data_IF_795409782253
#
_entry.id   IF_795409782253
#
_cell.length_a   1.000
_cell.length_b   1.000
_cell.length_c   1.000
_cell.angle_alpha   90.00
_cell.angle_beta   90.00
_cell.angle_gamma   90.00
#
_symmetry.space_group_name_H-M   'P 1'
#
loop_
_entity.id
_entity.type
_entity.pdbx_description
1 polymer ?
#
# COMPACT_ATOMS: atom_id res chain seq x y z
N UNK A 1 41.94 13.68 -39.40
CA UNK A 1 42.67 12.53 -38.00
C UNK A 1 41.64 12.51 -36.86
N UNK A 2 40.45 12.94 -36.75
CA UNK A 2 39.83 12.21 -35.91
C UNK A 2 38.53 11.35 -36.02
N UNK A 3 38.68 10.99 -37.39
CA UNK A 3 37.37 9.95 -37.82
C UNK A 3 38.24 8.67 -37.71
N UNK A 4 39.70 8.68 -38.00
CA UNK A 4 40.40 7.42 -37.76
C UNK A 4 40.70 6.80 -36.40
N UNK A 5 40.43 7.72 -35.48
CA UNK A 5 40.58 7.32 -34.32
C UNK A 5 39.35 6.46 -33.36
N UNK A 6 38.04 7.71 -34.35
CA UNK A 6 36.92 7.01 -33.85
C UNK A 6 36.52 5.45 -34.14
N UNK A 7 37.34 5.35 -35.32
CA UNK A 7 36.63 4.08 -36.24
C UNK A 7 37.93 2.72 -35.29
N UNK A 8 39.14 3.44 -34.46
CA UNK A 8 39.47 2.27 -33.31
C UNK A 8 38.97 2.15 -32.64
N UNK A 9 38.22 3.00 -31.88
CA UNK A 9 37.66 3.31 -30.68
C UNK A 9 36.35 2.19 -30.65
N UNK A 10 35.60 2.11 -31.94
CA UNK A 10 34.26 1.44 -32.57
C UNK A 10 34.87 -0.08 -32.04
N UNK A 11 36.18 -0.40 -33.04
CA UNK A 11 36.35 -1.39 -33.15
C UNK A 11 36.47 -2.07 -31.95
N UNK A 12 37.33 -1.45 -30.57
CA UNK A 12 37.75 -2.18 -29.34
C UNK A 12 36.68 -2.22 -28.57
N UNK A 13 35.27 -1.15 -28.72
CA UNK A 13 33.77 -0.85 -28.20
C UNK A 13 33.32 -2.14 -28.65
N UNK A 14 33.66 -2.92 -29.54
CA UNK A 14 32.51 -4.47 -30.25
C UNK A 14 32.87 -5.40 -29.44
N UNK A 15 34.13 -5.60 -28.87
CA UNK A 15 35.34 -6.31 -27.84
C UNK A 15 34.40 -6.40 -26.63
N UNK A 16 34.01 -5.35 -25.89
CA UNK A 16 33.75 -5.42 -24.75
C UNK A 16 32.00 -5.66 -24.14
N UNK A 17 31.82 -7.57 -24.03
CA UNK A 17 30.64 -8.00 -23.63
C UNK A 17 30.62 -7.42 -22.10
N UNK A 18 29.27 -6.36 -21.91
CA UNK A 18 28.21 -5.92 -20.89
C UNK A 18 28.07 -4.55 -20.88
N UNK A 19 28.13 -3.98 -22.23
CA UNK A 19 27.66 -2.44 -22.46
C UNK A 19 26.23 -2.77 -22.40
N UNK A 20 25.58 -1.80 -21.21
CA UNK A 20 24.36 -1.80 -21.19
C UNK A 20 23.78 -0.57 -21.87
N UNK A 21 23.73 -0.44 -23.09
CA UNK A 21 23.01 0.78 -23.91
C UNK A 21 21.49 0.77 -23.72
N UNK A 22 20.59 1.45 -23.13
CA UNK A 22 19.47 1.83 -22.84
C UNK A 22 18.66 2.67 -23.76
N UNK A 23 17.88 2.20 -24.39
CA UNK A 23 17.27 3.00 -25.73
C UNK A 23 17.01 4.18 -25.40
N UNK A 24 17.09 5.23 -25.82
CA UNK A 24 16.75 6.69 -25.46
C UNK A 24 15.28 6.89 -25.54
N UNK A 25 14.93 6.24 -26.79
CA UNK A 25 13.12 6.55 -27.10
C UNK A 25 12.49 5.06 -26.05
N UNK A 26 13.09 3.90 -26.07
CA UNK A 26 12.11 2.74 -24.73
C UNK A 26 12.45 3.97 -23.66
N UNK A 27 13.45 4.18 -23.09
CA UNK A 27 13.46 5.00 -21.84
C UNK A 27 12.38 6.13 -21.51
N UNK A 28 12.20 6.58 -22.78
CA UNK A 28 11.07 7.93 -22.68
C UNK A 28 9.52 6.94 -22.37
N UNK A 29 9.52 6.30 -23.22
CA UNK A 29 8.18 5.49 -23.69
C UNK A 29 7.71 5.06 -22.10
N UNK A 30 8.88 4.49 -21.10
CA UNK A 30 8.56 3.99 -20.01
C UNK A 30 8.33 4.84 -19.44
N UNK A 31 9.04 6.15 -19.27
CA UNK A 31 8.78 7.33 -18.42
C UNK A 31 6.97 7.58 -18.54
N UNK A 32 7.00 7.70 -20.10
CA UNK A 32 5.70 8.18 -19.98
C UNK A 32 4.41 7.25 -19.99
N UNK A 33 4.23 6.28 -19.92
CA UNK A 33 3.87 5.08 -19.11
C UNK A 33 3.59 5.02 -17.76
N UNK A 34 4.55 5.98 -17.02
CA UNK A 34 4.18 6.04 -15.75
C UNK A 34 3.48 7.21 -15.51
N UNK A 35 2.10 6.97 -15.11
CA UNK A 35 1.13 7.91 -14.58
C UNK A 35 1.14 8.62 -13.56
N UNK A 36 2.14 9.70 -13.59
CA UNK A 36 2.39 11.41 -12.70
C UNK A 36 1.00 11.48 -12.07
N UNK A 37 0.51 11.41 -11.18
CA UNK A 37 -0.90 12.32 -11.08
C UNK A 37 -0.24 13.84 -10.95
N UNK A 38 -1.06 14.98 -11.44
CA UNK A 38 -1.18 15.71 -12.10
C UNK A 38 -0.64 16.78 -10.95
N UNK A 39 -0.11 17.97 -11.22
CA UNK A 39 0.04 18.92 -10.39
C UNK A 39 -0.88 19.89 -9.51
N UNK A 40 -2.20 19.59 -9.75
CA UNK A 40 -3.35 19.97 -9.23
C UNK A 40 -3.52 18.97 -7.91
N UNK A 41 -3.63 17.55 -8.54
CA UNK A 41 -4.08 16.43 -7.68
C UNK A 41 -3.01 16.12 -6.12
N UNK A 42 -1.77 16.89 -6.58
CA UNK A 42 -0.50 16.65 -5.66
C UNK A 42 -1.10 18.27 -4.44
N UNK A 43 -1.28 19.09 -5.15
CA UNK A 43 -1.76 20.24 -4.27
C UNK A 43 -2.91 19.63 -3.40
N UNK A 44 -4.23 18.99 -3.67
CA UNK A 44 -5.28 18.98 -2.97
C UNK A 44 -5.42 17.83 -2.04
N UNK A 45 -4.20 16.27 -2.52
CA UNK A 45 -3.43 15.69 -1.24
C UNK A 45 -3.42 16.39 -0.40
N UNK A 46 -2.11 17.74 -0.50
CA UNK A 46 -1.39 18.16 0.30
C UNK A 46 -2.29 18.80 1.63
N UNK A 47 -3.77 19.10 0.60
CA UNK A 47 -4.47 19.96 1.93
C UNK A 47 -5.08 18.44 2.42
N UNK A 48 -5.92 17.81 2.01
CA UNK A 48 -7.08 16.48 2.58
C UNK A 48 -5.73 15.92 3.77
N UNK A 49 -4.65 15.67 3.55
CA UNK A 49 -3.67 15.19 4.53
C UNK A 49 -3.80 16.20 5.98
N UNK A 50 -3.56 17.19 5.61
CA UNK A 50 -3.69 18.47 6.36
C UNK A 50 -5.00 18.36 7.25
N UNK A 51 -6.41 18.04 6.93
CA UNK A 51 -7.57 18.17 7.10
C UNK A 51 -7.80 17.27 7.94
N UNK A 52 -7.47 15.59 7.36
CA UNK A 52 -7.95 14.62 7.61
C UNK A 52 -6.64 14.36 9.04
N UNK A 53 -5.41 15.19 9.38
CA UNK A 53 -4.66 15.14 10.37
C UNK A 53 -5.31 15.89 11.53
N UNK A 54 -5.72 16.86 10.93
CA UNK A 54 -6.97 17.76 11.93
C UNK A 54 -8.11 16.49 12.86
N UNK A 55 -8.75 16.14 11.88
CA UNK A 55 -9.76 15.30 12.21
C UNK A 55 -9.28 13.87 13.06
N UNK A 56 -8.38 13.54 13.01
CA UNK A 56 -7.76 12.19 13.81
C UNK A 56 -7.51 12.56 14.66
N UNK A 57 -6.45 14.07 14.75
CA UNK A 57 -6.52 14.34 16.25
C UNK A 57 -7.57 14.89 17.23
N UNK A 58 -8.41 15.81 16.54
CA UNK A 58 -9.64 16.41 17.36
C UNK A 58 -10.37 15.09 17.79
N UNK A 59 -10.48 14.51 16.86
CA UNK A 59 -11.81 13.29 17.16
C UNK A 59 -10.68 11.72 16.97
N UNK A 60 -10.52 10.94 17.98
CA UNK A 60 -9.85 10.08 18.09
C UNK A 60 -10.19 9.24 17.66
N UNK A 61 -11.39 8.96 18.29
CA UNK A 61 -12.45 7.62 18.64
C UNK A 61 -13.42 7.72 16.75
N UNK A 62 -12.95 8.64 16.07
CA UNK A 62 -13.70 8.77 14.93
C UNK A 62 -13.10 7.61 13.71
N UNK A 63 -13.71 6.58 13.49
CA UNK A 63 -13.15 5.35 12.96
C UNK A 63 -12.75 5.60 10.99
N UNK A 64 -14.06 6.79 10.37
CA UNK A 64 -13.98 7.08 9.68
C UNK A 64 -12.63 7.95 8.71
N UNK A 65 -12.85 8.38 9.91
CA UNK A 65 -11.40 9.17 9.72
C UNK A 65 -10.01 9.15 9.51
N UNK A 66 -9.80 7.87 10.22
CA UNK A 66 -8.70 7.09 9.82
C UNK A 66 -8.77 6.38 8.61
N UNK A 67 -9.73 5.58 8.29
CA UNK A 67 -10.19 5.40 7.17
C UNK A 67 -9.86 6.11 5.49
N UNK A 68 -10.05 7.60 5.58
CA UNK A 68 -10.15 8.39 4.45
C UNK A 68 -8.68 8.88 4.88
N UNK A 69 -7.49 8.98 5.68
CA UNK A 69 -6.43 9.31 6.28
C UNK A 69 -5.63 8.23 5.38
N UNK A 70 -6.16 7.06 5.52
CA UNK A 70 -5.11 5.83 5.04
C UNK A 70 -5.13 5.92 3.64
N UNK A 71 -6.50 6.16 3.50
CA UNK A 71 -6.94 6.13 1.58
C UNK A 71 -6.17 7.08 1.03
N UNK A 72 -5.85 8.16 1.57
CA UNK A 72 -5.52 9.72 0.87
C UNK A 72 -3.67 8.91 0.54
N UNK A 73 -3.31 8.47 1.67
CA UNK A 73 -2.14 8.29 1.55
C UNK A 73 -1.63 6.68 0.43
N UNK A 74 -2.52 6.18 0.50
CA UNK A 74 -2.26 4.69 -0.73
C UNK A 74 -2.64 5.78 -2.07
N UNK A 75 -3.63 6.86 -2.18
CA UNK A 75 -3.79 7.03 -3.54
C UNK A 75 -2.26 7.79 -3.99
N UNK A 76 -1.64 8.80 -2.83
CA UNK A 76 -0.37 9.25 -2.89
C UNK A 76 1.26 8.24 -3.43
N UNK A 77 0.78 6.81 -2.67
CA UNK A 77 1.89 6.00 -3.77
C UNK A 77 2.62 5.50 -2.33
N UNK A 78 2.47 6.07 -0.88
CA UNK A 78 3.18 6.32 0.29
C UNK A 78 2.17 5.07 1.05
N UNK A 79 2.60 3.80 0.13
CA UNK A 79 1.82 2.52 1.45
C UNK A 79 2.04 2.51 2.60
N UNK A 80 3.47 2.74 2.87
CA UNK A 80 3.96 2.25 4.43
C UNK A 80 3.27 3.44 4.88
N UNK A 81 3.05 4.44 4.53
CA UNK A 81 2.52 5.29 5.54
C UNK A 81 1.07 5.34 5.79
N UNK A 82 0.34 4.86 4.85
CA UNK A 82 -1.29 4.33 4.86
C UNK A 82 -1.08 3.22 5.93
N UNK A 83 -0.25 2.58 5.74
CA UNK A 83 -0.02 1.27 6.91
C UNK A 83 -0.05 1.46 8.40
N UNK A 84 1.06 2.85 8.36
CA UNK A 84 0.92 3.32 9.93
C UNK A 84 0.19 3.89 10.58
N UNK A 85 -0.78 4.82 9.43
CA UNK A 85 -1.57 5.78 9.72
C UNK A 85 -2.77 4.63 10.35
N UNK A 86 -3.30 3.83 9.72
CA UNK A 86 -4.48 2.99 10.21
C UNK A 86 -4.10 1.83 11.34
N UNK A 87 -2.60 1.26 11.24
CA UNK A 87 -2.17 0.63 12.81
C UNK A 87 -2.74 2.02 14.04
N UNK A 88 -1.88 3.16 14.55
CA UNK A 88 -2.87 4.02 14.94
C UNK A 88 -3.90 3.78 15.15
N UNK A 89 -4.71 3.84 14.04
CA UNK A 89 -6.07 4.18 14.21
C UNK A 89 -7.14 2.77 14.55
N UNK A 90 -6.25 1.41 14.50
CA UNK A 90 -6.94 -0.11 15.06
C UNK A 90 -6.46 0.18 16.36
N UNK A 91 -5.39 1.09 17.16
CA UNK A 91 -4.84 1.28 18.49
C UNK A 91 -5.87 2.36 19.02
N UNK A 92 -6.21 3.35 18.49
CA UNK A 92 -7.28 4.44 19.09
C UNK A 92 -8.80 4.17 19.03
N UNK A 93 -9.06 3.24 18.02
CA UNK A 93 -10.79 2.66 17.31
C UNK A 93 -10.86 1.30 17.39
N UNK A 94 -10.64 0.72 18.89
CA UNK A 94 -10.93 -0.70 18.66
C UNK A 94 -12.21 -1.45 18.39
N UNK A 95 -12.70 -0.36 18.66
CA UNK A 95 -14.43 -1.02 18.58
C UNK A 95 -15.28 -0.92 17.14
N UNK A 96 -14.36 -0.25 16.19
CA UNK A 96 -14.85 -0.59 14.72
C UNK A 96 -13.83 -1.40 13.98
N UNK A 97 -15.48 -2.17 13.34
CA UNK A 97 -14.68 -3.03 12.65
C UNK A 97 -13.96 -2.66 11.43
N UNK A 98 -14.83 -1.58 10.90
CA UNK A 98 -14.39 -1.16 9.51
C UNK A 98 -12.88 -0.52 9.64
N UNK A 99 -12.35 -0.39 10.65
CA UNK A 99 -11.00 0.11 10.62
C UNK A 99 -10.02 -0.87 10.87
N UNK A 100 -10.99 -2.08 11.38
CA UNK A 100 -9.81 -3.66 11.04
C UNK A 100 -10.10 -4.40 9.68
N UNK A 101 -10.81 -3.98 9.18
CA UNK A 101 -11.03 -4.65 7.59
C UNK A 101 -10.41 -3.67 6.85
N UNK A 102 -10.08 -2.21 7.08
CA UNK A 102 -9.30 -1.70 5.73
C UNK A 102 -7.75 -2.32 6.65
N UNK A 103 -7.85 -2.03 7.80
CA UNK A 103 -6.39 -2.13 7.69
C UNK A 103 -5.68 -3.54 7.40
N UNK A 104 -6.46 -4.75 7.50
CA UNK A 104 -6.39 -6.27 6.79
C UNK A 104 -6.09 -5.95 4.89
N UNK A 105 -6.66 -4.71 4.75
CA UNK A 105 -7.09 -4.92 3.05
C UNK A 105 -5.50 -4.17 2.80
N UNK A 106 -5.11 -3.03 3.58
CA UNK A 106 -4.19 -2.43 3.20
C UNK A 106 -2.57 -3.31 3.16
N UNK A 107 -2.38 -4.38 3.67
CA UNK A 107 -1.35 -5.10 4.50
C UNK A 107 -1.18 -6.45 3.76
N UNK A 108 -0.57 -6.94 3.51
CA UNK A 108 -0.07 -8.70 2.85
C UNK A 108 -0.63 -9.47 3.53
N UNK A 109 -0.86 -10.85 2.96
CA UNK A 109 -1.47 -11.47 3.63
C UNK A 109 -1.86 -12.25 5.01
N UNK A 110 -0.23 -12.03 5.02
CA UNK A 110 0.40 -13.30 6.07
C UNK A 110 0.32 -11.97 7.36
N UNK A 111 0.40 -10.83 6.98
CA UNK A 111 0.51 -9.74 8.20
C UNK A 111 -1.30 -9.49 8.41
N UNK A 112 -1.88 -9.69 7.76
CA UNK A 112 -3.57 -9.62 7.56
C UNK A 112 -4.09 -10.14 8.68
N UNK A 113 -3.49 -11.82 8.68
CA UNK A 113 -4.00 -12.52 9.69
C UNK A 113 -3.93 -12.22 11.00
N UNK A 114 -2.63 -11.79 11.37
CA UNK A 114 -2.40 -11.36 12.53
C UNK A 114 -3.04 -10.16 12.78
N UNK A 115 -3.38 -8.80 12.16
CA UNK A 115 -4.13 -7.89 12.17
C UNK A 115 -5.51 -8.39 12.65
N UNK A 116 -5.88 -9.17 11.89
CA UNK A 116 -7.64 -10.15 11.88
C UNK A 116 -8.02 -10.69 13.16
N UNK A 117 -6.66 -11.57 13.77
CA UNK A 117 -6.35 -12.04 15.07
C UNK A 117 -6.51 -11.03 16.41
N UNK A 118 -6.35 -9.81 16.24
CA UNK A 118 -5.92 -8.94 17.15
C UNK A 118 -7.29 -8.29 16.55
N UNK A 119 -7.86 -7.88 15.89
CA UNK A 119 -9.32 -7.25 15.63
C UNK A 119 -10.34 -8.36 16.34
N UNK A 120 -10.26 -9.98 16.33
CA UNK A 120 -10.94 -10.84 16.72
C UNK A 120 -11.09 -10.56 18.26
N UNK A 121 -10.22 -10.27 18.69
CA UNK A 121 -10.14 -10.23 20.57
C UNK A 121 -10.53 -8.81 20.96
N UNK A 122 -10.82 -7.82 20.13
CA UNK A 122 -11.32 -7.01 20.53
C UNK A 122 -12.76 -6.82 20.10
N UNK A 123 -13.19 -7.24 18.78
CA UNK A 123 -14.19 -7.21 18.33
C UNK A 123 -15.29 -9.11 17.93
N UNK A 124 -15.06 -9.72 19.20
CA UNK A 124 -15.62 -11.32 19.77
C UNK A 124 -16.94 -11.28 18.15
N UNK A 125 -18.37 -10.45 18.42
CA UNK A 125 -18.96 -10.64 17.87
C UNK A 125 -19.21 -10.03 16.21
N UNK A 126 -18.38 -9.51 16.15
CA UNK A 126 -18.11 -9.27 14.38
C UNK A 126 -18.44 -10.36 13.47
N UNK A 127 -19.46 -10.39 13.08
CA UNK A 127 -19.31 -11.52 11.69
C UNK A 127 -18.46 -10.67 10.87
N UNK A 128 -18.66 -9.94 10.78
CA UNK A 128 -17.36 -9.20 9.29
C UNK A 128 -16.13 -9.70 9.51
N UNK A 129 -15.59 -9.02 10.68
CA UNK A 129 -14.24 -9.62 10.68
C UNK A 129 -13.92 -11.53 10.78
N UNK A 130 -14.80 -12.06 10.83
CA UNK A 130 -14.41 -13.23 11.03
C UNK A 130 -15.10 -13.73 9.37
N UNK A 131 -15.79 -13.56 8.90
CA UNK A 131 -15.77 -14.07 7.16
C UNK A 131 -14.69 -13.31 6.44
N UNK A 132 -14.08 -12.24 7.02
CA UNK A 132 -12.95 -12.06 6.14
C UNK A 132 -11.73 -12.58 6.28
N UNK A 133 -11.93 -12.85 8.00
CA UNK A 133 -10.35 -14.28 8.18
C UNK A 133 -10.92 -15.34 7.80
N UNK A 134 -12.07 -15.82 7.71
CA UNK A 134 -12.43 -17.14 6.79
C UNK A 134 -12.22 -17.09 5.57
N UNK A 135 -11.81 -15.75 4.56
CA UNK A 135 -11.69 -15.99 3.50
C UNK A 135 -9.94 -15.92 3.22
N UNK A 136 -9.19 -15.07 4.49
CA UNK A 136 -7.95 -14.85 3.76
C UNK A 136 -7.29 -16.43 4.35
N UNK A 137 -7.41 -17.02 5.08
CA UNK A 137 -7.22 -18.87 4.96
C UNK A 137 -7.00 -19.83 3.62
N UNK A 138 -6.07 -20.02 3.80
CA UNK A 138 -6.22 -20.72 1.86
C UNK A 138 -6.43 -21.94 2.04
N UNK A 139 -6.47 -22.73 3.63
CA UNK A 139 -6.86 -23.97 3.29
C UNK A 139 -8.43 -24.12 4.23
N UNK A 140 -8.87 -25.22 3.80
CA UNK A 140 -10.24 -25.36 4.04
C UNK A 140 -10.08 -25.91 5.44
N UNK A 141 -9.89 -26.46 6.29
CA UNK A 141 -9.72 -27.16 7.22
C UNK A 141 -9.48 -25.74 8.31
N UNK A 142 -8.47 -24.93 8.00
CA UNK A 142 -7.90 -23.73 8.80
C UNK A 142 -9.57 -22.79 9.07
N UNK A 143 -10.00 -22.68 7.39
CA UNK A 143 -11.30 -22.18 7.09
C UNK A 143 -12.63 -22.39 8.26
N UNK A 144 -12.15 -23.87 8.32
CA UNK A 144 -13.12 -24.41 9.34
C UNK A 144 -13.15 -24.22 10.87
N UNK A 145 -12.16 -24.11 11.15
CA UNK A 145 -11.68 -23.55 12.61
C UNK A 145 -11.79 -21.98 13.06
N UNK A 146 -11.61 -21.42 11.81
CA UNK A 146 -12.62 -19.82 12.24
C UNK A 146 -13.38 -19.59 12.23
N UNK A 147 -14.04 -20.51 11.40
CA UNK A 147 -15.87 -20.55 11.43
C UNK A 147 -16.69 -20.64 12.33
N UNK A 148 -15.59 -21.92 12.73
CA UNK A 148 -16.63 -22.90 13.90
C UNK A 148 -15.73 -22.04 15.75
N UNK A 149 -15.18 -21.52 16.09
CA UNK A 149 -14.80 -20.03 16.48
C UNK A 149 -15.37 -18.95 16.76
N UNK A 150 -16.19 -18.49 15.80
CA UNK A 150 -17.06 -17.17 15.53
C UNK A 150 -18.35 -17.61 15.76
N UNK A 151 -19.26 -18.81 15.73
CA UNK A 151 -20.73 -19.58 16.52
C UNK A 151 -20.38 -19.65 17.81
#
# INVERSE_FOLDING_TARGET
RGAVLSLKLDKMSDSVTGQTVVDPKGYLTDLNSIKLNSEAEVGDIKKARLLLKSVTSTNPKHGPGWIAAARVEEFAGKILQARKIIKEGCETCPDSEDVWLEAARLQTAENASTILANAVHHLPHSVKIWMRAAELEPDKDKKKVVLRRAL
#
